data_IF_353446185466
#
_entry.id   IF_353446185466
#
_cell.length_a   1.000
_cell.length_b   1.000
_cell.length_c   1.000
_cell.angle_alpha   90.00
_cell.angle_beta   90.00
_cell.angle_gamma   90.00
#
_symmetry.space_group_name_H-M   'P 1'
#
loop_
_entity.id
_entity.type
_entity.pdbx_description
1 polymer ?
#
# COMPACT_ATOMS: atom_id res chain seq x y z
N UNK A 1 -1.00 9.98 17.08
CA UNK A 1 -0.89 9.74 15.42
C UNK A 1 0.03 8.36 15.40
N UNK A 2 -0.11 7.70 14.39
CA UNK A 2 1.36 6.08 13.92
C UNK A 2 2.05 6.67 12.62
N UNK A 3 2.96 6.11 12.31
CA UNK A 3 3.64 6.11 11.03
C UNK A 3 4.21 5.04 11.09
N UNK A 4 4.02 3.72 9.92
CA UNK A 4 4.63 2.96 9.43
C UNK A 4 4.96 2.83 8.12
N UNK A 5 6.05 2.05 7.85
CA UNK A 5 6.65 2.22 6.64
C UNK A 5 6.68 0.24 6.14
N UNK A 6 6.13 0.10 5.11
CA UNK A 6 5.73 -1.26 4.00
C UNK A 6 6.41 -1.55 3.06
N UNK A 7 6.72 -2.64 3.22
CA UNK A 7 7.37 -3.16 1.46
C UNK A 7 6.47 -4.45 1.54
N UNK A 8 6.04 -3.88 0.04
CA UNK A 8 5.03 -4.76 -0.86
C UNK A 8 6.09 -5.27 -1.47
N UNK A 9 5.78 -6.47 -2.20
CA UNK A 9 6.45 -8.02 -2.69
C UNK A 9 5.47 -8.54 -3.93
N UNK A 10 5.73 -8.77 -5.02
CA UNK A 10 5.11 -9.43 -5.93
C UNK A 10 5.04 -8.62 -7.31
N UNK A 11 3.99 -8.83 -8.42
CA UNK A 11 3.54 -7.94 -9.51
C UNK A 11 2.98 -6.79 -8.68
N UNK A 12 3.63 -5.79 -8.33
CA UNK A 12 3.33 -4.44 -8.14
C UNK A 12 3.61 -3.07 -9.05
N UNK A 13 5.04 -3.88 -10.07
CA UNK A 13 5.36 -2.16 -10.49
C UNK A 13 4.74 -2.33 -12.08
N UNK A 14 4.77 -1.25 -12.69
CA UNK A 14 4.00 -1.14 -13.79
C UNK A 14 2.17 -1.26 -13.95
N UNK A 15 2.01 -1.59 -13.08
CA UNK A 15 0.34 -2.05 -13.03
C UNK A 15 -0.59 -0.61 -12.45
N UNK A 16 0.11 0.73 -12.03
CA UNK A 16 -0.95 1.55 -11.74
C UNK A 16 -0.82 1.35 -9.89
N UNK A 17 0.32 0.01 -9.50
CA UNK A 17 -0.12 -0.31 -7.87
C UNK A 17 0.25 1.39 -6.38
N UNK A 18 0.97 2.10 -7.37
CA UNK A 18 1.32 3.23 -6.61
C UNK A 18 0.15 4.46 -6.60
N UNK A 19 -0.41 4.40 -7.57
CA UNK A 19 -1.71 5.11 -7.77
C UNK A 19 -2.82 4.95 -7.13
N UNK A 20 -2.91 3.59 -7.22
CA UNK A 20 -4.32 2.91 -6.49
C UNK A 20 -3.79 3.01 -4.74
N UNK A 21 -2.79 2.54 -4.38
CA UNK A 21 -1.91 2.69 -3.00
C UNK A 21 -2.70 4.64 -2.72
N UNK A 22 -1.99 5.16 -3.28
CA UNK A 22 -2.16 6.78 -3.22
C UNK A 22 -3.68 7.15 -2.73
N UNK A 23 -4.62 6.69 -3.95
CA UNK A 23 -6.00 7.11 -3.63
C UNK A 23 -6.62 7.08 -2.75
N UNK A 24 -6.13 5.57 -2.35
CA UNK A 24 -6.84 4.69 -0.90
C UNK A 24 -6.22 5.22 0.27
N UNK A 25 -4.75 5.84 0.30
CA UNK A 25 -4.49 6.79 1.62
C UNK A 25 -5.24 7.70 1.58
N UNK A 26 -5.30 8.35 0.44
CA UNK A 26 -6.30 9.89 0.59
C UNK A 26 -7.72 9.94 1.03
N UNK A 27 -8.17 8.66 0.80
CA UNK A 27 -9.54 8.23 1.02
C UNK A 27 -9.82 7.83 2.54
N UNK A 28 -8.22 7.26 2.95
CA UNK A 28 -8.92 7.19 4.46
C UNK A 28 -7.76 8.62 5.35
N UNK A 29 -7.66 9.69 4.87
CA UNK A 29 -7.61 10.62 5.30
C UNK A 29 -5.53 10.52 5.63
N UNK A 30 -4.68 9.35 5.35
CA UNK A 30 -3.30 9.70 5.63
C UNK A 30 -2.69 10.40 4.83
N UNK A 31 -1.66 10.48 5.46
CA UNK A 31 -0.68 11.09 4.82
C UNK A 31 0.95 10.04 4.55
N UNK A 32 1.55 10.63 3.05
CA UNK A 32 2.79 9.93 2.98
C UNK A 32 2.92 9.42 1.11
N UNK A 33 3.47 8.49 1.15
CA UNK A 33 4.15 8.74 -0.19
C UNK A 33 4.11 6.91 -0.23
N UNK A 34 4.22 6.23 -1.52
CA UNK A 34 4.29 5.65 -2.34
C UNK A 34 5.47 5.19 -3.30
N UNK A 35 6.73 4.40 -3.33
CA UNK A 35 7.89 4.26 -3.80
C UNK A 35 8.04 3.11 -4.66
N UNK A 36 8.45 2.91 -6.00
CA UNK A 36 9.09 1.68 -6.65
C UNK A 36 10.41 1.29 -6.55
N UNK A 37 10.62 0.77 -5.45
CA UNK A 37 12.61 0.15 -5.21
C UNK A 37 12.84 -0.22 -6.23
N UNK A 38 14.22 -0.36 -6.97
CA UNK A 38 14.80 -1.03 -7.27
C UNK A 38 14.79 -2.49 -7.28
N UNK A 39 14.90 -3.09 -6.66
CA UNK A 39 14.93 -4.42 -6.12
C UNK A 39 12.84 -4.84 -6.56
N UNK A 40 12.35 -4.14 -6.92
CA UNK A 40 11.43 -4.67 -7.58
C UNK A 40 10.18 -4.24 -6.96
N UNK A 41 10.10 -4.36 -5.23
CA UNK A 41 9.63 -3.79 -4.22
C UNK A 41 8.77 -2.69 -3.86
N UNK A 42 7.77 -2.28 -3.90
CA UNK A 42 6.75 -0.55 -3.17
C UNK A 42 7.14 -0.38 -2.08
N UNK A 43 7.89 1.14 -1.92
CA UNK A 43 7.67 1.31 -0.13
C UNK A 43 6.56 1.80 -0.25
N UNK A 44 5.58 1.86 1.09
CA UNK A 44 4.52 2.54 1.20
C UNK A 44 4.78 2.74 2.49
N UNK A 45 4.66 4.18 2.79
CA UNK A 45 4.86 5.01 3.76
C UNK A 45 3.79 5.84 4.08
N UNK A 46 2.95 5.46 5.62
CA UNK A 46 1.52 6.15 5.87
C UNK A 46 1.62 6.66 7.02
N UNK A 47 1.02 7.68 7.47
CA UNK A 47 1.00 8.27 8.55
C UNK A 47 -0.45 8.86 9.01
N UNK A 48 -1.03 8.55 10.20
CA UNK A 48 -2.13 8.75 10.67
C UNK A 48 -2.90 8.55 11.70
N UNK A 49 -4.27 8.33 12.39
CA UNK A 49 -4.73 7.14 13.05
C UNK A 49 -4.45 5.37 12.59
N UNK A 50 -4.13 5.18 13.79
CA UNK A 50 -3.96 3.76 14.31
C UNK A 50 -5.11 2.63 13.08
N UNK A 51 -6.38 3.09 13.60
CA UNK A 51 -7.10 1.87 12.64
C UNK A 51 -7.22 2.89 10.91
N UNK A 52 -7.52 3.43 10.97
CA UNK A 52 -7.05 4.24 9.14
C UNK A 52 -5.73 3.19 8.54
N UNK A 53 -4.34 3.77 9.69
CA UNK A 53 -2.95 2.89 8.55
C UNK A 53 -3.47 1.25 8.32
N UNK A 54 -4.09 0.93 9.68
CA UNK A 54 -4.30 -0.61 10.03
C UNK A 54 -5.04 -1.27 8.58
N UNK A 55 -6.26 -0.41 8.41
CA UNK A 55 -7.03 -0.62 7.16
C UNK A 55 -6.19 -0.61 6.19
N UNK A 56 -5.34 0.52 6.03
CA UNK A 56 -4.74 0.51 4.18
C UNK A 56 -3.47 -0.77 4.50
N UNK A 57 -2.48 -1.26 5.51
CA UNK A 57 -2.13 -2.06 5.56
C UNK A 57 -3.26 -3.66 5.12
N UNK A 58 -4.52 -3.94 5.90
CA UNK A 58 -5.26 -4.53 5.48
C UNK A 58 -5.32 -4.75 3.77
N UNK A 59 -5.89 -3.73 3.30
CA UNK A 59 -5.78 -3.79 2.16
C UNK A 59 -4.81 -3.93 0.95
N UNK A 60 -3.79 -3.50 1.42
CA UNK A 60 -1.88 -3.96 0.85
C UNK A 60 -1.71 -5.63 1.06
N UNK A 61 -2.49 -6.30 1.66
CA UNK A 61 -2.24 -7.90 2.65
C UNK A 61 -3.32 -8.61 1.59
N UNK A 62 -4.82 -7.94 1.67
CA UNK A 62 -5.93 -8.92 1.14
C UNK A 62 -5.56 -9.62 -0.37
N UNK A 63 -6.11 -10.79 -0.06
CA UNK A 63 -5.75 -11.84 -1.89
C UNK A 63 -6.80 -12.48 -1.43
N UNK A 64 -7.98 -12.50 -2.58
CA UNK A 64 -8.10 -11.91 -3.81
C UNK A 64 -8.58 -10.64 -3.35
N UNK A 65 -7.96 -8.99 -4.10
CA UNK A 65 -8.41 -7.85 -3.81
C UNK A 65 -9.78 -7.89 -3.75
N UNK A 66 -10.95 -7.24 -2.84
CA UNK A 66 -11.72 -6.83 -2.71
C UNK A 66 -12.07 -5.69 -3.44
N UNK A 67 -11.13 -4.66 -3.15
CA UNK A 67 -11.01 -3.18 -4.14
C UNK A 67 -10.21 -3.03 -4.83
N UNK A 68 -10.48 -3.62 -5.94
CA UNK A 68 -9.66 -4.13 -7.67
C UNK A 68 -8.17 -3.62 -7.43
N UNK A 69 -7.65 -4.37 -6.66
CA UNK A 69 -6.27 -3.54 -6.18
C UNK A 69 -5.67 -3.96 -7.47
N UNK A 70 -4.82 -3.03 -8.02
CA UNK A 70 -3.76 -4.10 -9.37
C UNK A 70 -2.62 -5.01 -9.00
N UNK A 71 -2.48 -5.51 -10.00
CA UNK A 71 -1.22 -6.44 -9.61
C UNK A 71 -1.22 -7.58 -8.84
N UNK A 72 -0.46 -8.19 -8.06
CA UNK A 72 -0.53 -9.75 -7.89
C UNK A 72 0.32 -9.01 -6.21
N UNK A 73 -0.11 -9.03 -5.15
CA UNK A 73 0.72 -9.33 -3.64
C UNK A 73 1.35 -10.57 -3.41
N UNK A 74 2.70 -10.75 -3.09
CA UNK A 74 3.05 -12.03 -2.56
C UNK A 74 3.62 -12.07 -1.11
N UNK A 75 3.98 -10.76 -0.71
CA UNK A 75 4.10 -10.82 0.71
C UNK A 75 4.16 -9.23 0.89
N UNK A 76 3.96 -9.16 2.25
CA UNK A 76 3.87 -7.61 2.63
C UNK A 76 4.75 -6.93 3.88
N UNK A 77 6.21 -7.02 4.64
CA UNK A 77 6.67 -6.59 5.08
C UNK A 77 6.98 -5.76 6.13
#
# INVERSE_FOLDING_TARGET
>A
MVRVTVFVRGRVQGVGFRWWTRARALELGLVGHARNMADGRVEVVAQGRRVDVAALVGLLQEWPSTARRPGRVESVS
#
